data_IF_922079525887
#
_entry.id   IF_922079525887
#
_cell.length_a   1.000
_cell.length_b   1.000
_cell.length_c   1.000
_cell.angle_alpha   90.00
_cell.angle_beta   90.00
_cell.angle_gamma   90.00
#
_symmetry.space_group_name_H-M   'P 1'
#
loop_
_entity.id
_entity.type
_entity.pdbx_description
1 polymer ?
#
# COMPACT_ATOMS: atom_id res chain seq x y z
N UNK A 1 31.23 40.86 7.89
CA UNK A 1 30.81 40.40 9.13
C UNK A 1 30.17 38.61 8.76
N UNK A 2 31.16 37.95 8.59
CA UNK A 2 30.52 36.57 8.19
C UNK A 2 29.60 36.00 9.52
N UNK A 3 28.30 36.73 9.39
CA UNK A 3 27.89 35.39 9.84
C UNK A 3 27.81 33.65 10.33
N UNK A 4 28.70 33.07 10.58
CA UNK A 4 28.96 31.81 11.05
C UNK A 4 27.18 31.18 10.99
N UNK A 5 26.69 30.42 9.86
CA UNK A 5 25.99 29.24 10.77
C UNK A 5 25.71 28.93 12.30
N UNK A 6 24.92 28.96 12.95
CA UNK A 6 24.32 28.58 14.31
C UNK A 6 24.65 27.06 13.82
N UNK A 7 25.76 26.24 14.93
CA UNK A 7 25.95 24.89 14.33
C UNK A 7 24.39 23.67 14.70
N UNK A 8 23.32 24.32 14.97
CA UNK A 8 21.79 24.03 14.81
C UNK A 8 21.48 23.79 13.02
N UNK A 9 21.51 24.80 12.79
CA UNK A 9 21.36 25.46 10.84
C UNK A 9 21.82 24.30 10.29
N UNK A 10 23.54 23.91 10.49
CA UNK A 10 24.08 22.82 9.96
C UNK A 10 23.69 21.29 9.79
N UNK A 11 23.19 21.10 11.33
CA UNK A 11 22.52 19.74 11.90
C UNK A 11 21.28 19.34 11.44
N UNK A 12 20.60 20.38 11.37
CA UNK A 12 19.42 20.39 10.38
C UNK A 12 19.27 19.95 9.01
N UNK A 13 20.28 20.55 8.68
CA UNK A 13 20.55 20.12 6.85
C UNK A 13 21.33 19.16 6.27
N UNK A 14 21.80 18.63 7.89
CA UNK A 14 22.54 17.33 7.98
C UNK A 14 21.46 16.42 8.13
N UNK A 15 20.14 16.11 8.48
CA UNK A 15 19.19 15.12 9.13
C UNK A 15 18.49 14.56 7.49
N UNK A 16 18.64 13.39 7.27
CA UNK A 16 17.77 13.04 6.43
C UNK A 16 16.48 13.57 6.46
N UNK A 17 15.41 14.02 5.47
CA UNK A 17 14.28 14.83 5.55
C UNK A 17 13.41 13.60 6.36
N UNK A 18 12.73 13.84 7.15
CA UNK A 18 11.37 13.05 8.39
C UNK A 18 10.43 13.04 7.20
N UNK A 19 10.42 12.65 5.84
CA UNK A 19 9.30 12.46 4.64
C UNK A 19 8.32 11.38 5.07
N UNK A 20 9.02 9.89 5.70
CA UNK A 20 7.59 9.31 5.99
C UNK A 20 8.10 8.78 7.41
N UNK A 21 6.69 9.53 8.20
CA UNK A 21 6.48 8.84 9.31
C UNK A 21 5.39 7.60 8.98
N UNK A 22 5.53 6.81 9.41
CA UNK A 22 4.43 5.91 9.48
C UNK A 22 4.18 5.32 10.80
N UNK A 23 3.07 4.61 11.40
CA UNK A 23 2.64 4.08 12.76
C UNK A 23 3.19 2.64 12.07
N UNK A 24 4.43 2.53 13.56
CA UNK A 24 4.97 1.26 13.65
C UNK A 24 3.95 0.02 14.14
N UNK A 25 3.56 -1.04 13.13
CA UNK A 25 2.56 -1.97 14.03
C UNK A 25 3.54 -3.44 13.75
N UNK A 26 3.19 -4.37 14.82
CA UNK A 26 3.97 -5.59 14.90
C UNK A 26 4.21 -6.21 13.58
N UNK A 27 5.24 -6.52 13.13
CA UNK A 27 5.63 -7.35 12.12
C UNK A 27 4.64 -8.20 11.51
N UNK A 28 4.07 -9.27 12.34
CA UNK A 28 3.67 -10.07 12.38
C UNK A 28 2.09 -9.36 11.39
N UNK A 29 1.90 -8.09 11.99
CA UNK A 29 0.12 -7.76 11.38
C UNK A 29 0.42 -7.34 9.95
N UNK A 30 1.60 -6.89 9.34
CA UNK A 30 1.95 -6.60 8.09
C UNK A 30 2.17 -7.82 7.38
N UNK A 31 2.60 -8.93 7.37
CA UNK A 31 2.73 -10.29 7.13
C UNK A 31 1.50 -10.82 6.80
N UNK A 32 0.63 -10.59 7.76
CA UNK A 32 -0.60 -11.16 7.31
C UNK A 32 -1.63 -10.30 6.41
N UNK A 33 -1.40 -8.98 6.39
CA UNK A 33 -1.96 -7.88 5.60
C UNK A 33 -1.62 -8.14 4.38
N UNK A 34 0.06 -8.44 4.01
CA UNK A 34 0.55 -8.37 2.73
C UNK A 34 0.33 -9.70 1.98
N UNK A 35 0.24 -10.97 2.72
CA UNK A 35 -0.29 -12.65 2.90
C UNK A 35 -2.13 -13.06 2.19
N UNK A 36 -2.76 -12.22 2.34
CA UNK A 36 -3.77 -11.65 2.31
C UNK A 36 -4.02 -11.32 1.10
N UNK A 37 -3.38 -9.94 0.71
CA UNK A 37 -3.21 -9.24 -0.28
C UNK A 37 -2.95 -10.03 -1.59
N UNK A 38 -1.98 -10.65 -1.54
CA UNK A 38 -1.27 -11.17 -2.65
C UNK A 38 -1.97 -12.69 -2.65
N UNK A 39 -3.14 -12.75 -2.04
CA UNK A 39 -3.96 -14.25 -2.00
C UNK A 39 -5.24 -13.69 -2.76
N UNK A 40 -5.31 -12.70 -2.51
CA UNK A 40 -6.78 -12.42 -3.38
C UNK A 40 -6.38 -11.89 -4.59
N UNK A 41 -5.22 -11.00 -4.88
CA UNK A 41 -4.63 -11.05 -6.18
C UNK A 41 -4.51 -12.15 -7.07
N UNK A 42 -4.41 -13.38 -6.40
CA UNK A 42 -4.47 -14.64 -7.20
C UNK A 42 -5.81 -15.21 -7.68
N UNK A 43 -6.79 -15.10 -6.67
CA UNK A 43 -7.99 -15.37 -6.16
C UNK A 43 -8.68 -15.13 -7.36
N UNK A 44 -8.80 -13.60 -7.93
CA UNK A 44 -9.65 -12.90 -8.55
C UNK A 44 -9.38 -12.48 -10.09
N UNK A 45 -7.70 -13.07 -9.99
CA UNK A 45 -7.22 -12.81 -11.75
C UNK A 45 -8.17 -13.73 -12.11
N UNK A 46 -8.66 -14.96 -11.54
CA UNK A 46 -9.15 -16.22 -12.46
C UNK A 46 -11.06 -15.71 -12.78
N UNK A 47 -11.28 -14.82 -12.18
CA UNK A 47 -12.64 -14.28 -11.28
C UNK A 47 -14.03 -14.06 -12.79
N UNK A 48 -13.49 -12.83 -13.70
CA UNK A 48 -14.34 -12.57 -14.77
C UNK A 48 -15.00 -11.34 -14.14
N UNK A 49 -14.78 -10.05 -14.99
CA UNK A 49 -15.19 -8.93 -14.22
C UNK A 49 -16.04 -8.42 -14.66
N UNK A 50 -17.62 -7.90 -14.43
CA UNK A 50 -19.00 -7.20 -14.13
C UNK A 50 -18.65 -6.30 -13.56
N UNK A 51 -19.20 -5.18 -13.53
CA UNK A 51 -19.13 -3.97 -12.79
C UNK A 51 -20.49 -3.66 -12.20
N UNK A 52 -20.52 -3.42 -10.73
CA UNK A 52 -21.69 -2.88 -9.82
C UNK A 52 -20.91 -1.49 -8.92
N UNK A 53 -21.58 -0.82 -8.96
CA UNK A 53 -20.90 0.78 -7.90
C UNK A 53 -20.68 0.26 -6.56
N UNK A 54 -22.06 -0.07 -5.67
CA UNK A 54 -21.58 -0.21 -4.66
C UNK A 54 -20.63 -1.58 -3.72
N UNK A 55 -20.39 -2.38 -4.79
CA UNK A 55 -19.39 -3.28 -4.36
C UNK A 55 -18.05 -2.96 -4.72
N UNK A 56 -18.18 -1.98 -5.57
CA UNK A 56 -16.36 -1.44 -6.27
C UNK A 56 -15.86 -0.15 -4.95
N UNK A 57 -17.25 0.22 -4.63
CA UNK A 57 -16.49 1.02 -3.23
C UNK A 57 -16.15 0.24 -1.86
N UNK A 58 -16.79 -0.56 -1.78
CA UNK A 58 -16.47 -1.74 -0.12
C UNK A 58 -15.11 -2.76 -0.50
N UNK A 59 -14.57 -2.78 -2.19
CA UNK A 59 -13.31 -3.71 -2.51
C UNK A 59 -12.35 -2.62 -2.31
N UNK A 60 -12.66 -1.15 -2.81
CA UNK A 60 -11.18 -0.08 -2.53
C UNK A 60 -11.32 -0.07 -1.02
N UNK A 61 -12.41 0.19 -0.39
CA UNK A 61 -12.11 0.50 1.08
C UNK A 61 -11.30 -0.48 1.52
N UNK A 62 -11.44 -2.04 0.93
CA UNK A 62 -10.39 -3.18 2.07
C UNK A 62 -9.36 -2.96 1.62
N UNK A 63 -9.08 -2.62 -0.08
CA UNK A 63 -7.97 -2.79 -0.53
C UNK A 63 -7.12 -1.66 0.39
N UNK A 64 -7.60 -0.44 0.41
CA UNK A 64 -7.03 0.58 1.31
C UNK A 64 -6.68 -0.13 2.90
N UNK A 65 -7.29 -0.41 3.49
CA UNK A 65 -6.73 -0.91 4.55
C UNK A 65 -5.76 -1.73 4.45
N UNK A 66 -5.81 -2.58 3.49
CA UNK A 66 -5.11 -3.79 3.21
C UNK A 66 -3.69 -3.11 3.11
N UNK A 67 -3.66 -2.08 2.13
CA UNK A 67 -2.35 -1.50 1.72
C UNK A 67 -1.54 -0.07 2.92
N UNK A 68 -2.45 -0.46 3.65
CA UNK A 68 -2.51 0.76 4.84
C UNK A 68 -1.63 -0.03 5.84
N UNK A 69 -1.73 -1.14 5.98
CA UNK A 69 -1.11 -2.74 7.01
C UNK A 69 0.22 -2.79 6.35
N UNK A 70 -0.04 -2.97 5.20
CA UNK A 70 1.11 -3.48 4.21
C UNK A 70 2.59 -2.33 4.10
N UNK A 71 2.20 -1.36 4.53
CA UNK A 71 3.03 -0.13 4.04
C UNK A 71 4.32 -0.73 5.30
N UNK A 72 4.03 -0.64 6.33
CA UNK A 72 5.22 -1.07 7.53
C UNK A 72 6.94 -2.06 6.39
N UNK A 73 5.89 -3.31 6.00
CA UNK A 73 7.08 -3.96 5.21
C UNK A 73 7.33 -3.50 3.63
N UNK A 74 6.37 -2.93 3.32
CA UNK A 74 6.72 -2.34 2.22
C UNK A 74 8.41 -1.29 2.35
N UNK A 75 7.96 -0.35 3.44
CA UNK A 75 9.04 0.94 3.83
C UNK A 75 10.32 -0.44 4.26
N UNK A 76 9.87 -0.80 5.07
CA UNK A 76 11.28 -2.09 5.51
C UNK A 76 12.08 -2.84 4.40
N UNK A 77 11.44 -3.15 3.20
CA UNK A 77 11.82 -3.59 1.80
C UNK A 77 12.60 -2.45 1.16
N UNK A 78 12.02 -1.38 0.91
CA UNK A 78 12.37 -0.25 -0.07
C UNK A 78 13.65 0.46 1.03
N UNK A 79 13.91 0.40 2.28
CA UNK A 79 14.74 0.41 2.86
C UNK A 79 16.26 -0.09 2.85
N UNK A 80 15.78 -1.56 3.05
CA UNK A 80 17.24 -2.88 2.10
C UNK A 80 17.87 -2.53 1.14
N UNK A 81 17.26 -1.56 0.10
CA UNK A 81 17.66 -1.57 -0.97
C UNK A 81 18.03 0.35 -1.59
N UNK A 82 18.20 0.72 -0.15
CA UNK A 82 18.26 2.57 -0.24
C UNK A 82 17.76 3.53 -0.79
N UNK A 83 16.30 3.15 -1.25
CA UNK A 83 15.23 3.91 -2.00
C UNK A 83 15.40 4.85 -1.48
N UNK A 84 15.01 4.75 -0.21
CA UNK A 84 14.61 5.78 1.12
C UNK A 84 15.47 6.95 1.07
N UNK A 85 16.49 6.98 0.43
CA UNK A 85 17.38 8.00 0.93
C UNK A 85 17.34 9.58 -0.47
N UNK A 86 16.42 8.85 -1.15
CA UNK A 86 16.13 9.80 -2.80
C UNK A 86 14.80 10.29 -1.92
N UNK A 87 14.29 11.45 -2.50
CA UNK A 87 13.20 11.90 -2.64
C UNK A 87 12.06 11.38 -3.91
N UNK A 88 12.95 10.81 -5.06
CA UNK A 88 12.33 9.98 -6.51
C UNK A 88 12.32 9.31 -5.88
N UNK A 89 12.80 8.14 -4.56
CA UNK A 89 12.81 6.72 -4.64
C UNK A 89 11.41 6.69 -3.56
N UNK A 90 11.14 7.53 -2.39
CA UNK A 90 9.49 7.60 -1.58
C UNK A 90 8.99 8.05 -2.72
N UNK A 91 8.77 8.62 -3.93
CA UNK A 91 7.83 8.74 -4.82
C UNK A 91 7.46 7.53 -5.38
N UNK A 92 8.47 6.98 -5.72
CA UNK A 92 8.18 5.33 -6.54
C UNK A 92 7.70 4.56 -5.93
N UNK A 93 8.46 4.30 -4.10
CA UNK A 93 7.42 3.33 -3.62
C UNK A 93 6.24 3.60 -3.44
N UNK A 94 5.39 5.01 -3.11
CA UNK A 94 4.46 5.65 -3.38
C UNK A 94 3.20 5.22 -4.53
N UNK A 95 4.13 5.52 -5.70
CA UNK A 95 3.63 5.00 -7.08
C UNK A 95 3.06 3.34 -7.14
N UNK A 96 3.81 2.58 -6.24
CA UNK A 96 4.26 1.23 -6.78
C UNK A 96 2.95 0.90 -5.53
N UNK A 97 3.14 1.55 -4.40
CA UNK A 97 1.62 0.82 -3.47
C UNK A 97 0.55 1.33 -4.05
N UNK A 98 0.42 2.54 -4.59
CA UNK A 98 -0.50 3.39 -5.34
C UNK A 98 -1.37 1.95 -6.55
N UNK A 99 -0.44 1.88 -7.19
CA UNK A 99 -0.72 0.29 -8.52
C UNK A 99 -1.29 -0.38 -7.34
N UNK A 100 -0.52 -1.12 -6.62
CA UNK A 100 -0.66 -2.41 -5.51
C UNK A 100 -2.19 -2.06 -5.03
N UNK A 101 -2.55 -0.99 -4.57
CA UNK A 101 -3.97 -1.05 -4.13
C UNK A 101 -4.74 -0.77 -4.59
N UNK A 102 -4.49 -0.10 -6.07
CA UNK A 102 -5.62 -0.21 -7.50
C UNK A 102 -5.74 -1.51 -8.14
N UNK A 103 -4.70 -2.23 -7.88
CA UNK A 103 -5.23 -3.83 -8.57
C UNK A 103 -5.67 -4.84 -7.59
N UNK A 104 -5.01 -4.68 -6.21
CA UNK A 104 -6.25 -5.46 -4.72
C UNK A 104 -7.41 -4.90 -5.23
N UNK A 105 -8.17 -3.72 -5.02
CA UNK A 105 -9.66 -2.83 -5.12
C UNK A 105 -10.48 -3.99 -6.57
N UNK A 106 -9.14 -4.23 -7.55
CA UNK A 106 -10.43 -4.57 -8.86
C UNK A 106 -10.18 -5.86 -8.33
N UNK A 107 -9.19 -6.85 -8.05
CA UNK A 107 -9.09 -7.80 -7.41
C UNK A 107 -10.52 -8.24 -6.20
N UNK A 108 -10.35 -7.64 -5.54
CA UNK A 108 -11.63 -8.10 -4.11
C UNK A 108 -12.47 -7.78 -4.85
N UNK A 109 -12.63 -6.85 -5.50
CA UNK A 109 -14.08 -6.68 -6.62
C UNK A 109 -14.66 -7.64 -7.03
N UNK A 110 -13.96 -8.46 -7.60
CA UNK A 110 -14.13 -9.59 -8.57
C UNK A 110 -14.17 -10.63 -7.68
N UNK A 111 -13.96 -11.34 -6.64
CA UNK A 111 -13.89 -11.85 -5.78
C UNK A 111 -15.58 -11.97 -4.95
N UNK A 112 -15.82 -10.74 -4.79
CA UNK A 112 -17.32 -10.29 -3.89
C UNK A 112 -18.30 -10.19 -5.59
N UNK A 113 -17.64 -9.89 -6.55
CA UNK A 113 -19.02 -10.37 -7.64
C UNK A 113 -19.35 -11.75 -7.95
N UNK A 114 -18.51 -12.35 -8.20
CA UNK A 114 -18.41 -14.10 -7.96
C UNK A 114 -18.74 -14.63 -6.92
N UNK A 115 -18.15 -14.62 -5.87
CA UNK A 115 -19.13 -15.42 -4.69
C UNK A 115 -20.59 -14.66 -4.42
N UNK A 116 -21.20 -13.52 -5.03
CA UNK A 116 -22.41 -12.91 -5.00
C UNK A 116 -23.21 -13.84 -5.87
N UNK A 117 -22.54 -13.96 -7.02
CA UNK A 117 -23.44 -14.53 -8.12
C UNK A 117 -23.60 -16.17 -7.85
N UNK A 118 -22.45 -16.81 -7.42
CA UNK A 118 -22.62 -18.14 -6.47
C UNK A 118 -24.13 -18.23 -5.39
N UNK A 119 -23.49 -17.33 -4.66
CA UNK A 119 -24.81 -17.34 -3.21
C UNK A 119 -26.34 -17.62 -4.02
N UNK A 120 -26.56 -16.55 -5.03
CA UNK A 120 -28.25 -16.61 -5.98
C UNK A 120 -27.75 -18.23 -6.42
N UNK A 121 -29.40 -18.56 -6.21
CA UNK A 121 -29.63 -20.07 -6.34
C UNK A 121 -30.25 -19.92 -8.38
N UNK A 122 -30.18 -20.50 -8.87
CA UNK A 122 -29.64 -20.46 -10.66
C UNK A 122 -31.40 -20.52 -10.60
N UNK A 123 -32.04 -19.39 -11.15
CA UNK A 123 -33.20 -18.94 -11.88
C UNK A 123 -33.48 -19.91 -13.46
#
# INVERSE_FOLDING_TARGET
MNTMPSDSTAYMASQPPDVLWWPKFDDTYSIIALAISVAIFFIAYFAGGKLNRTKMFASFLTASILGFFAMPLVIDLFSRFNFLQSRLGVVGMYSVVMIFVAALSVNIYEIIVVTAREALPPR
#
